data_IF_354320040184
#
_entry.id   IF_354320040184
#
_cell.length_a   1.000
_cell.length_b   1.000
_cell.length_c   1.000
_cell.angle_alpha   90.00
_cell.angle_beta   90.00
_cell.angle_gamma   90.00
#
_symmetry.space_group_name_H-M   'P 1'
#
loop_
_entity.id
_entity.type
_entity.pdbx_description
1 polymer ?
#
# COMPACT_ATOMS: atom_id res chain seq x y z
N UNK A 1 13.45 -12.27 17.69
CA UNK A 1 12.14 -11.75 17.15
C UNK A 1 11.97 -11.85 15.87
N UNK A 2 10.62 -12.58 15.37
CA UNK A 2 10.47 -12.35 14.16
C UNK A 2 9.98 -11.28 13.48
N UNK A 3 10.73 -10.53 12.29
CA UNK A 3 10.47 -9.24 12.18
C UNK A 3 9.32 -9.55 11.27
N UNK A 4 8.32 -8.56 11.86
CA UNK A 4 6.84 -8.65 10.97
C UNK A 4 6.94 -7.64 9.63
N UNK A 5 6.68 -8.29 7.99
CA UNK A 5 6.69 -7.66 7.07
C UNK A 5 5.61 -7.17 6.60
N UNK A 6 5.81 -5.82 7.08
CA UNK A 6 4.92 -4.83 6.73
C UNK A 6 4.36 -5.05 5.01
N UNK A 7 3.21 -5.02 4.71
CA UNK A 7 3.00 -4.71 3.49
C UNK A 7 1.65 -3.94 2.68
N UNK A 8 2.32 -3.10 2.05
CA UNK A 8 1.36 -2.13 1.90
C UNK A 8 0.51 -2.75 0.19
N UNK A 9 -1.34 -2.54 0.22
CA UNK A 9 -1.83 -3.14 -0.86
C UNK A 9 -1.96 -2.00 -1.43
N UNK A 10 -2.11 -1.88 -2.69
CA UNK A 10 -2.61 -0.45 -3.63
C UNK A 10 -3.47 -1.34 -4.93
N UNK A 11 -4.62 -1.05 -4.24
CA UNK A 11 -5.62 -1.64 -5.53
C UNK A 11 -6.34 -0.57 -6.53
N UNK A 12 -5.80 -0.27 -8.28
CA UNK A 12 -6.31 0.44 -9.00
C UNK A 12 -7.75 0.26 -9.42
N UNK A 13 -8.72 0.87 -8.86
CA UNK A 13 -9.69 1.14 -9.56
C UNK A 13 -9.78 1.24 -10.70
N UNK A 14 -9.51 1.84 -12.02
CA UNK A 14 -9.43 2.13 -13.24
C UNK A 14 -8.82 0.39 -14.10
N UNK A 15 -7.45 0.27 -13.42
CA UNK A 15 -6.73 -0.86 -13.69
C UNK A 15 -7.82 -1.98 -13.52
N UNK A 16 -8.54 -2.45 -12.71
CA UNK A 16 -9.13 -3.38 -12.03
C UNK A 16 -7.68 -4.56 -11.69
N UNK A 17 -6.65 -4.03 -11.72
CA UNK A 17 -5.63 -4.63 -10.65
C UNK A 17 -4.77 -4.17 -9.51
N UNK A 18 -4.23 -4.84 -8.46
CA UNK A 18 -3.80 -4.95 -7.11
C UNK A 18 -2.17 -5.30 -7.39
N UNK A 19 -1.63 -4.30 -6.74
CA UNK A 19 -0.01 -4.45 -6.69
C UNK A 19 0.54 -4.53 -4.96
N UNK A 20 1.51 -5.02 -4.56
CA UNK A 20 1.41 -5.03 -3.24
C UNK A 20 3.43 -4.91 -2.92
N UNK A 21 3.42 -3.62 -2.15
CA UNK A 21 4.58 -2.25 -1.80
C UNK A 21 5.07 -3.09 -0.80
N UNK A 22 6.72 -2.73 -0.37
CA UNK A 22 7.35 -3.32 1.03
C UNK A 22 7.30 -1.75 1.84
N UNK A 23 7.26 -0.20 1.18
CA UNK A 23 7.19 0.72 1.23
C UNK A 23 6.21 1.97 0.75
N UNK A 24 5.87 2.68 1.06
CA UNK A 24 5.29 3.94 0.59
C UNK A 24 6.02 4.34 -0.84
N UNK A 25 7.57 4.72 -0.13
CA UNK A 25 8.15 5.26 -1.77
C UNK A 25 8.19 4.28 -2.34
N UNK A 26 8.19 2.89 -2.46
CA UNK A 26 8.00 1.59 -3.90
C UNK A 26 6.50 1.97 -4.56
N UNK A 27 5.56 2.82 -3.77
CA UNK A 27 4.77 3.00 -4.34
C UNK A 27 4.72 3.92 -5.80
N UNK A 28 5.30 5.04 -5.23
CA UNK A 28 6.02 6.17 -5.88
C UNK A 28 6.95 6.09 -6.59
N UNK A 29 7.69 5.23 -7.03
CA UNK A 29 8.38 4.41 -7.97
C UNK A 29 8.18 3.66 -8.98
N UNK A 30 6.16 2.96 -9.48
CA UNK A 30 6.06 2.12 -9.25
C UNK A 30 5.32 2.96 -10.28
N UNK A 31 4.03 3.88 -9.88
CA UNK A 31 3.14 4.90 -10.17
C UNK A 31 3.27 6.41 -10.19
N UNK A 32 2.59 7.35 -10.36
CA UNK A 32 2.39 8.65 -10.14
C UNK A 32 1.69 9.23 -9.35
N UNK A 33 1.49 10.14 -8.62
CA UNK A 33 0.60 10.73 -7.41
C UNK A 33 -0.84 11.08 -8.47
N UNK A 34 -1.03 11.20 -9.71
CA UNK A 34 -2.24 10.84 -10.42
C UNK A 34 -2.92 10.00 -10.54
N UNK A 35 -1.61 8.71 -11.26
CA UNK A 35 -2.45 7.42 -10.83
C UNK A 35 -3.32 6.70 -9.55
N UNK A 36 -2.87 7.24 -8.86
CA UNK A 36 -3.09 6.44 -7.29
C UNK A 36 -4.07 7.39 -6.66
N UNK A 37 -4.13 8.87 -7.28
CA UNK A 37 -4.88 10.00 -6.56
C UNK A 37 -4.67 10.60 -5.30
N UNK A 38 -3.28 10.68 -4.82
CA UNK A 38 -2.86 10.79 -3.64
C UNK A 38 -1.35 11.70 -3.72
N UNK A 39 -0.90 12.63 -3.22
CA UNK A 39 0.77 12.46 -3.27
C UNK A 39 1.68 11.70 -1.86
N UNK A 40 2.91 11.38 -2.68
CA UNK A 40 3.45 10.91 -1.56
C UNK A 40 3.32 11.80 -0.10
N UNK A 41 3.46 12.75 0.07
CA UNK A 41 3.67 13.37 1.09
C UNK A 41 2.47 13.22 2.05
N UNK A 42 1.05 13.53 1.47
CA UNK A 42 -0.13 13.42 1.80
C UNK A 42 -0.54 11.85 2.72
N UNK A 43 0.24 10.56 1.59
CA UNK A 43 -0.04 9.63 2.04
C UNK A 43 0.94 9.24 3.55
N UNK A 44 2.12 9.57 3.65
CA UNK A 44 2.81 9.61 4.61
C UNK A 44 2.08 10.31 5.90
N UNK A 45 1.50 11.55 5.54
CA UNK A 45 0.70 12.38 6.55
C UNK A 45 -0.51 11.58 7.09
N UNK A 46 -1.08 10.87 6.36
CA UNK A 46 -2.72 9.96 6.43
C UNK A 46 -2.43 8.59 7.76
N UNK A 47 -1.13 8.22 7.78
CA UNK A 47 -0.84 6.78 8.36
C UNK A 47 -1.82 6.13 7.79
N UNK A 48 -1.28 4.90 7.64
CA UNK A 48 -1.62 3.87 6.97
C UNK A 48 -1.65 2.68 8.43
N UNK A 49 -2.31 3.09 9.33
CA UNK A 49 -2.84 2.02 10.50
C UNK A 49 -2.88 0.47 9.69
N UNK A 50 -2.87 -0.29 10.87
CA UNK A 50 -2.86 -1.81 10.85
C UNK A 50 -4.25 -1.84 10.65
N UNK A 51 -5.09 -2.21 9.39
CA UNK A 51 -6.64 -2.55 9.25
C UNK A 51 -6.96 -1.19 8.63
N UNK A 52 -6.77 -0.29 8.76
CA UNK A 52 -7.34 0.82 7.88
C UNK A 52 -7.29 0.98 6.16
N UNK A 53 -8.60 0.96 5.66
CA UNK A 53 -8.16 1.11 4.04
C UNK A 53 -8.21 2.77 3.67
N UNK A 54 -7.10 3.41 2.73
CA UNK A 54 -7.32 4.59 2.30
C UNK A 54 -8.13 4.17 0.82
N UNK A 55 -9.26 5.18 0.57
CA UNK A 55 -9.42 5.12 -0.32
C UNK A 55 -9.35 6.40 -1.15
N UNK A 56 -8.89 6.73 -2.34
CA UNK A 56 -8.95 7.59 -3.04
C UNK A 56 -10.15 7.59 -4.49
N UNK A 57 -9.86 8.85 -4.88
CA UNK A 57 -10.67 8.21 -6.10
C UNK A 57 -10.41 6.86 -7.40
N UNK A 58 -9.29 6.86 -7.30
CA UNK A 58 -8.61 5.98 -8.53
C UNK A 58 -8.01 4.84 -7.38
N UNK A 59 -7.55 4.80 -6.58
CA UNK A 59 -6.80 4.00 -6.08
C UNK A 59 -7.27 3.42 -4.64
N UNK A 60 -7.45 2.34 -4.02
CA UNK A 60 -7.72 1.26 -2.70
C UNK A 60 -6.32 0.73 -1.69
N UNK A 61 -5.66 1.58 -0.92
CA UNK A 61 -4.87 1.55 -0.12
C UNK A 61 -4.94 1.02 1.21
N UNK A 62 -4.32 -0.02 1.45
CA UNK A 62 -4.36 -1.10 2.49
C UNK A 62 -3.01 -1.11 3.03
N UNK A 63 -2.62 -0.87 4.37
CA UNK A 63 -1.59 -1.32 5.20
C UNK A 63 -1.41 -2.90 5.90
N UNK A 64 -1.40 -4.16 5.44
CA UNK A 64 -1.27 -5.33 6.75
C UNK A 64 0.13 -5.78 6.56
N UNK A 65 -0.12 -7.07 7.20
CA UNK A 65 1.10 -7.85 8.04
C UNK A 65 1.26 -9.27 6.71
N UNK A 66 2.53 -9.31 6.04
CA UNK A 66 3.21 -10.37 5.51
C UNK A 66 2.35 -11.57 6.24
N UNK A 67 1.52 -12.80 6.12
CA UNK A 67 1.27 -13.54 6.81
C UNK A 67 2.19 -15.41 5.99
N UNK A 68 3.05 -15.39 6.82
CA UNK A 68 4.29 -16.77 5.93
C UNK A 68 3.52 -17.90 6.76
N UNK A 69 3.98 -19.16 5.66
CA UNK A 69 4.15 -20.23 6.28
C UNK A 69 5.45 -20.56 7.62
N UNK A 70 5.33 -21.21 8.65
CA UNK A 70 6.28 -21.65 9.67
C UNK A 70 7.35 -22.69 8.71
N UNK A 71 7.02 -23.22 7.97
CA UNK A 71 7.71 -24.12 7.43
C UNK A 71 8.91 -23.53 6.42
N UNK A 72 10.04 -23.69 6.63
CA UNK A 72 11.21 -23.51 5.92
C UNK A 72 11.05 -24.09 4.61
#
# INVERSE_FOLDING_TARGET
MAKETKVIHVHLIFKKTSRFFGSISAIYSEFTAEEIGITEETLRHKGLSDGVSFATKKAIIQQGVLIRSARK
#
